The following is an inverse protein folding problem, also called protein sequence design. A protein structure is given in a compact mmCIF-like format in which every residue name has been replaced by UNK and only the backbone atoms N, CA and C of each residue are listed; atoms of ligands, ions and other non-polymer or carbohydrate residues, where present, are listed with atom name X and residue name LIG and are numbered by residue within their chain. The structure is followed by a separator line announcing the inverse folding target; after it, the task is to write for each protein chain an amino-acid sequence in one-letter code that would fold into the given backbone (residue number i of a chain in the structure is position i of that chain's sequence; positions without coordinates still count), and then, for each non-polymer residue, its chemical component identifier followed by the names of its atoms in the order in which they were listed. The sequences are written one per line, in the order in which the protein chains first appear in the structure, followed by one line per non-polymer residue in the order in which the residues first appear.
data_IF_888673215664
#
_entry.id   IF_888673215664
#
_cell.length_a   1.000
_cell.length_b   1.000
_cell.length_c   1.000
_cell.angle_alpha   90.00
_cell.angle_beta   90.00
_cell.angle_gamma   90.00
#
_symmetry.space_group_name_H-M   'P 1'
#
loop_
_entity.id
_entity.type
_entity.pdbx_description
1 polymer ?
#
# COMPACT_ATOMS: atom_id res chain seq x y z
N UNK A 1 -9.86 5.59 14.48
CA UNK A 1 -8.90 4.81 13.85
C UNK A 1 -8.66 3.05 14.33
N UNK A 2 -8.33 2.45 13.28
CA UNK A 2 -8.18 1.23 13.53
C UNK A 2 -6.50 0.67 14.28
N UNK A 3 -6.58 -0.65 15.02
CA UNK A 3 -5.17 -1.20 15.76
C UNK A 3 -4.89 -1.52 14.42
N UNK A 4 -3.96 -0.81 14.07
CA UNK A 4 -2.72 -1.50 13.21
C UNK A 4 -0.94 -2.14 13.87
N UNK A 5 -1.16 -3.13 13.27
CA UNK A 5 0.21 -3.75 13.91
C UNK A 5 1.11 -4.44 12.40
N UNK A 6 2.38 -4.06 12.76
CA UNK A 6 3.28 -4.48 11.56
C UNK A 6 4.62 -4.79 12.16
N UNK A 7 5.15 -5.54 11.32
CA UNK A 7 6.60 -6.45 11.37
C UNK A 7 7.08 -5.99 10.38
N UNK A 8 8.52 -5.89 10.37
CA UNK A 8 9.53 -5.37 9.47
C UNK A 8 10.75 -6.50 9.47
N UNK A 9 11.20 -7.39 8.85
CA UNK A 9 12.91 -7.76 8.62
C UNK A 9 13.20 -7.10 7.56
N UNK A 10 14.96 -7.54 8.00
CA UNK A 10 15.91 -6.65 7.13
C UNK A 10 16.79 -7.80 7.39
N UNK A 11 17.79 -8.25 6.46
CA UNK A 11 18.74 -9.20 6.40
C UNK A 11 19.46 -8.92 5.24
N UNK A 12 20.94 -9.08 5.55
CA UNK A 12 21.75 -9.62 4.43
C UNK A 12 21.67 -10.94 4.05
N UNK A 13 21.71 -11.30 3.06
CA UNK A 13 21.31 -12.92 2.48
C UNK A 13 22.53 -12.75 1.49
N UNK A 14 23.32 -11.75 1.15
CA UNK A 14 24.92 -11.83 0.49
C UNK A 14 25.64 -10.88 0.32
N UNK A 15 26.49 -10.90 -0.22
CA UNK A 15 27.69 -9.62 -0.21
C UNK A 15 26.77 -8.69 -1.67
N UNK A 16 26.90 -7.66 -0.21
CA UNK A 16 26.09 -6.48 -1.57
C UNK A 16 24.51 -6.65 -1.57
N UNK A 17 23.83 -7.50 -1.02
CA UNK A 17 22.51 -7.93 -1.06
C UNK A 17 21.92 -8.17 0.31
N UNK A 18 20.44 -6.99 -0.02
CA UNK A 18 19.60 -7.11 1.20
C UNK A 18 18.31 -8.15 0.78
N UNK A 19 17.90 -8.31 2.10
CA UNK A 19 16.82 -9.02 1.90
C UNK A 19 15.68 -8.28 2.67
N UNK A 20 14.40 -7.66 1.92
CA UNK A 20 13.35 -7.18 3.38
C UNK A 20 12.12 -7.81 3.17
N UNK A 21 11.13 -8.30 4.04
CA UNK A 21 9.85 -8.89 4.55
C UNK A 21 9.23 -7.27 5.32
N UNK A 22 7.86 -7.36 4.74
CA UNK A 22 7.18 -7.33 6.08
C UNK A 22 5.78 -7.40 5.91
N UNK A 23 4.80 -7.23 7.32
CA UNK A 23 3.94 -7.87 7.20
C UNK A 23 2.69 -6.90 8.09
N UNK A 24 2.03 -6.48 7.84
CA UNK A 24 0.73 -5.43 8.34
C UNK A 24 -0.52 -6.37 8.65
N UNK A 25 -1.04 -5.61 9.63
CA UNK A 25 -2.96 -6.01 9.86
C UNK A 25 -2.80 -4.61 10.54
N UNK A 26 -4.51 -4.29 9.64
CA UNK A 26 -5.41 -2.98 9.91
C UNK A 26 -6.28 -3.91 10.49
N UNK A 27 -7.05 -3.32 11.58
CA UNK A 27 -8.57 -4.05 12.17
C UNK A 27 -9.06 -3.45 11.96
N UNK A 28 -9.92 -2.81 10.47
CA UNK A 28 -10.59 -1.80 10.12
C UNK A 28 -12.06 -1.89 10.59
N UNK A 29 -12.52 -3.28 10.83
CA UNK A 29 -13.99 -3.52 11.50
C UNK A 29 -14.30 -3.17 12.51
N UNK A 30 -12.99 -2.66 13.64
CA UNK A 30 -13.51 -1.79 14.64
C UNK A 30 -13.53 -0.32 14.58
N UNK A 31 -13.79 0.64 13.41
CA UNK A 31 -13.49 1.34 12.89
C UNK A 31 -14.86 2.04 12.61
N UNK A 32 -15.35 3.25 13.25
CA UNK A 32 -16.61 3.64 12.87
C UNK A 32 -16.69 4.91 12.78
N UNK A 33 -17.66 5.93 11.92
CA UNK A 33 -17.57 7.14 11.66
C UNK A 33 -18.76 7.36 12.85
N UNK A 34 -18.10 8.59 13.41
CA UNK A 34 -19.71 9.11 14.51
C UNK A 34 -19.57 10.38 13.34
N UNK A 35 -21.12 11.09 13.41
CA UNK A 35 -21.05 12.28 12.99
C UNK A 35 -22.25 12.68 13.85
N UNK A 36 -22.35 14.16 14.28
CA UNK A 36 -23.06 15.09 15.15
C UNK A 36 -24.03 15.35 13.98
N UNK A 37 -25.21 14.82 14.13
CA UNK A 37 -26.41 15.52 13.28
C UNK A 37 -27.58 16.22 14.01
N UNK A 38 -27.40 16.66 15.20
CA UNK A 38 -27.94 17.78 15.91
C UNK A 38 -27.05 17.89 17.33
N UNK A 39 -26.99 18.95 17.96
CA UNK A 39 -26.57 19.59 19.51
C UNK A 39 -26.68 18.48 20.58
N UNK A 40 -25.99 17.60 20.74
CA UNK A 40 -26.53 16.21 21.50
C UNK A 40 -26.98 15.05 21.04
N UNK A 41 -26.90 15.11 19.71
CA UNK A 41 -26.93 13.69 19.25
C UNK A 41 -26.05 13.69 18.13
N UNK A 42 -25.28 12.28 18.55
CA UNK A 42 -24.58 11.32 17.48
C UNK A 42 -25.47 10.54 16.86
N UNK A 43 -25.01 10.13 15.59
CA UNK A 43 -25.10 8.83 15.23
C UNK A 43 -24.03 8.37 14.42
N UNK A 44 -23.82 6.73 14.99
CA UNK A 44 -22.50 6.16 13.97
C UNK A 44 -23.18 5.70 13.07
N UNK A 45 -21.97 6.06 11.85
CA UNK A 45 -22.83 5.12 10.95
C UNK A 45 -21.58 4.05 10.68
N UNK A 46 -21.94 2.41 10.81
CA UNK A 46 -21.58 1.76 10.49
C UNK A 46 -21.15 1.55 9.52
N UNK A 47 -19.35 1.69 9.02
CA UNK A 47 -19.00 1.70 7.90
C UNK A 47 -18.70 0.01 7.36
N UNK A 48 -19.36 -0.58 7.95
CA UNK A 48 -18.77 -2.46 7.42
C UNK A 48 -17.51 -2.22 6.85
N UNK A 49 -16.37 -1.83 7.58
CA UNK A 49 -14.75 -1.89 6.87
C UNK A 49 -14.01 -3.34 7.29
N UNK A 50 -13.72 -3.90 6.36
CA UNK A 50 -13.15 -5.62 6.31
C UNK A 50 -11.63 -5.27 6.87
N UNK A 51 -10.80 -5.93 7.93
CA UNK A 51 -9.98 -6.06 8.15
C UNK A 51 -8.95 -6.53 6.93
N UNK A 52 -7.78 -5.69 7.13
CA UNK A 52 -6.80 -6.10 5.50
C UNK A 52 -5.40 -6.32 6.51
N UNK A 53 -5.03 -7.39 5.55
CA UNK A 53 -3.63 -8.05 5.84
C UNK A 53 -3.18 -7.39 4.27
N UNK A 54 -1.67 -7.06 4.57
CA UNK A 54 -0.90 -6.62 3.64
C UNK A 54 0.82 -6.90 3.93
N UNK A 55 1.50 -7.82 2.71
CA UNK A 55 2.78 -8.20 2.66
C UNK A 55 3.44 -7.79 2.04
N UNK A 56 4.67 -8.09 2.10
CA UNK A 56 5.57 -7.09 0.68
C UNK A 56 7.02 -8.13 1.12
N UNK A 57 7.73 -8.25 -0.19
CA UNK A 57 8.76 -8.64 -0.15
C UNK A 57 9.93 -7.98 -1.18
N UNK A 58 11.11 -7.81 -0.77
CA UNK A 58 11.97 -6.83 -2.07
C UNK A 58 13.35 -7.79 -1.52
N UNK A 59 13.93 -7.55 -2.90
CA UNK A 59 15.95 -7.52 -2.71
C UNK A 59 16.10 -6.00 -3.09
N UNK A 60 17.15 -5.94 -2.29
CA UNK A 60 18.00 -4.73 -2.78
C UNK A 60 19.20 -5.23 -3.13
N UNK A 61 20.28 -4.39 -4.25
CA UNK A 61 21.59 -4.82 -4.47
C UNK A 61 22.34 -3.63 -4.77
N UNK A 62 23.79 -3.64 -4.41
CA UNK A 62 24.70 -2.56 -4.41
C UNK A 62 25.56 -3.17 -5.94
N UNK A 63 25.69 -2.45 -6.63
CA UNK A 63 26.24 -3.24 -7.84
C UNK A 63 27.61 -2.81 -8.27
N UNK A 64 27.68 -1.35 -7.50
CA UNK A 64 29.22 -0.58 -7.70
C UNK A 64 28.82 -0.09 -6.22
N UNK A 65 29.95 0.79 -6.05
CA UNK A 65 30.36 1.79 -5.04
C UNK A 65 28.98 3.19 -5.34
N UNK A 66 28.91 3.57 -6.20
CA UNK A 66 27.92 4.22 -6.47
C UNK A 66 26.21 3.93 -6.76
N UNK A 67 26.13 2.47 -7.20
CA UNK A 67 24.65 2.03 -7.81
C UNK A 67 24.35 0.98 -7.07
N UNK A 68 22.94 0.79 -7.11
CA UNK A 68 22.07 0.07 -6.50
C UNK A 68 20.69 -0.08 -7.15
N UNK A 69 20.40 -1.27 -7.22
CA UNK A 69 18.75 -0.99 -7.10
C UNK A 69 17.84 -2.23 -6.50
N UNK A 70 16.65 -1.63 -6.49
CA UNK A 70 15.54 -3.06 -5.82
C UNK A 70 14.69 -2.88 -6.20
N UNK A 71 14.00 -4.28 -5.92
CA UNK A 71 12.93 -5.15 -6.40
C UNK A 71 12.19 -5.05 -5.56
N UNK A 72 10.50 -5.04 -5.34
CA UNK A 72 9.77 -5.04 -4.28
C UNK A 72 8.04 -5.50 -5.29
N UNK A 73 8.32 -6.97 -4.27
CA UNK A 73 6.39 -7.45 -4.36
C UNK A 73 6.13 -6.74 -3.33
N UNK A 74 4.46 -6.73 -3.60
CA UNK A 74 3.84 -6.44 -2.04
C UNK A 74 2.00 -6.89 -3.14
N UNK A 75 1.86 -7.04 -1.55
CA UNK A 75 0.35 -8.20 -1.94
C UNK A 75 -0.36 -7.49 -0.65
N UNK A 76 -1.73 -6.64 -1.11
CA UNK A 76 -3.13 -7.07 0.32
C UNK A 76 -3.70 -7.96 -0.78
N UNK A 77 -4.64 -8.72 1.07
CA UNK A 77 -5.29 -9.92 0.61
C UNK A 77 -6.65 -9.23 0.24
N UNK A 78 -7.59 -9.46 -0.56
CA UNK A 78 -9.00 -9.22 -0.84
C UNK A 78 -9.90 -9.70 0.27
N UNK A 79 -10.61 -9.62 0.68
CA UNK A 79 -11.63 -9.42 1.77
C UNK A 79 -12.57 -11.06 0.81
N UNK A 80 -12.89 -12.14 1.33
CA UNK A 80 -14.30 -13.06 1.15
C UNK A 80 -15.35 -13.17 1.72
N UNK A 81 -16.46 -12.73 1.65
CA UNK A 81 -16.97 -12.21 0.22
C UNK A 81 -16.46 -10.92 -0.03
N UNK A 82 -15.99 -10.37 -1.30
CA UNK A 82 -15.49 -9.20 -2.01
C UNK A 82 -16.63 -7.88 -1.02
N UNK A 83 -16.14 -6.91 -0.74
CA UNK A 83 -16.75 -6.19 -0.35
C UNK A 83 -16.27 -4.19 -0.45
N UNK A 84 -17.08 -4.21 -0.96
CA UNK A 84 -17.22 -2.35 -1.58
C UNK A 84 -18.42 -1.76 -1.13
N UNK A 85 -18.18 -0.50 -0.69
CA UNK A 85 -18.89 0.75 -0.16
C UNK A 85 -18.35 2.09 -0.93
N UNK A 86 -18.92 3.03 -0.23
CA UNK A 86 -18.78 4.13 -0.77
C UNK A 86 -17.75 4.91 -0.14
N UNK A 87 -16.74 4.27 0.50
CA UNK A 87 -15.42 4.14 1.48
C UNK A 87 -14.43 3.28 0.76
N UNK A 88 -15.05 2.37 0.09
CA UNK A 88 -13.74 0.99 -0.26
C UNK A 88 -14.35 0.52 -1.79
N UNK A 89 -13.36 0.88 -2.24
CA UNK A 89 -13.42 1.16 -4.12
C UNK A 89 -12.37 -0.31 -4.50
N UNK A 90 -12.11 -0.43 -3.69
CA UNK A 90 -11.04 -1.74 -4.06
C UNK A 90 -11.08 -2.83 -2.97
N UNK A 91 -10.96 -4.38 -3.13
CA UNK A 91 -10.52 -5.21 -2.65
C UNK A 91 -9.45 -6.38 -3.04
N UNK A 92 -8.48 -5.72 -2.32
CA UNK A 92 -6.72 -6.36 -2.32
C UNK A 92 -6.58 -5.40 -3.17
N UNK A 93 -5.06 -5.75 -3.26
CA UNK A 93 -4.39 -5.42 -4.20
C UNK A 93 -2.84 -5.91 -4.67
N UNK A 94 -2.43 -6.13 -5.97
CA UNK A 94 -0.93 -6.32 -6.19
C UNK A 94 0.68 -5.81 -6.62
N UNK A 95 1.34 -5.54 -6.07
CA UNK A 95 2.41 -4.13 -6.69
C UNK A 95 3.47 -4.91 -7.34
N UNK A 96 4.18 -4.36 -8.11
CA UNK A 96 5.33 -4.48 -7.91
C UNK A 96 6.13 -3.15 -8.29
N UNK A 97 7.53 -2.82 -7.52
CA UNK A 97 7.90 -1.93 -7.76
C UNK A 97 9.51 -2.27 -8.16
N UNK A 98 10.17 -0.86 -8.85
CA UNK A 98 11.19 -1.22 -9.05
C UNK A 98 12.33 0.01 -8.49
N UNK A 99 13.41 0.35 -7.98
CA UNK A 99 13.86 1.60 -7.30
C UNK A 99 15.62 1.50 -8.08
N UNK A 100 16.18 2.52 -8.39
CA UNK A 100 17.73 2.87 -8.57
C UNK A 100 17.68 3.86 -7.70
N UNK A 101 19.35 3.58 -7.64
CA UNK A 101 20.20 4.77 -6.20
C UNK A 101 20.98 4.63 -7.14
N UNK A 102 21.51 6.63 -7.97
CA UNK A 102 23.20 6.26 -7.93
C UNK A 102 23.32 7.35 -6.79
N UNK A 103 24.57 7.25 -6.28
CA UNK A 103 25.44 7.93 -5.31
C UNK A 103 26.78 8.52 -6.51
N UNK A 104 27.12 9.50 -6.39
CA UNK A 104 28.37 10.82 -6.53
C UNK A 104 28.76 11.84 -5.64
N UNK A 105 29.70 11.37 -5.02
CA UNK A 105 30.14 13.07 -4.43
C UNK A 105 29.42 13.00 -3.10
N UNK A 106 28.82 14.37 -3.34
CA UNK A 106 27.48 14.87 -2.59
C UNK A 106 26.65 14.77 -2.72
N UNK A 107 26.05 14.17 -4.06
CA UNK A 107 24.99 13.75 -5.01
C UNK A 107 24.44 12.54 -4.90
N UNK A 108 23.41 12.64 -4.40
CA UNK A 108 22.29 11.29 -4.63
C UNK A 108 21.08 11.14 -5.55
N UNK A 109 21.07 10.83 -6.48
CA UNK A 109 19.65 10.71 -7.65
C UNK A 109 18.88 9.26 -7.15
N UNK A 110 17.92 8.81 -6.55
CA UNK A 110 16.97 8.07 -6.50
C UNK A 110 15.52 7.84 -7.34
N UNK A 111 15.50 7.47 -8.11
CA UNK A 111 14.61 6.97 -9.02
C UNK A 111 13.46 5.57 -9.20
N UNK A 112 12.25 5.31 -9.24
CA UNK A 112 11.52 4.41 -9.38
C UNK A 112 9.82 4.41 -9.67
N UNK A 113 9.93 3.03 -10.50
CA UNK A 113 8.66 2.86 -11.20
C UNK A 113 7.54 1.79 -10.21
N UNK A 114 6.42 1.63 -10.43
CA UNK A 114 5.58 0.84 -9.39
C UNK A 114 4.09 1.14 -10.15
N UNK A 115 4.06 -0.85 -10.40
CA UNK A 115 2.69 -0.85 -11.04
C UNK A 115 1.84 -1.80 -9.75
N UNK A 116 0.27 -1.18 -9.97
CA UNK A 116 -0.24 -1.89 -9.06
C UNK A 116 -1.78 -2.35 -9.60
N UNK A 117 -1.91 -3.57 -9.65
CA UNK A 117 -2.88 -3.91 -9.98
C UNK A 117 -4.14 -3.93 -8.43
N UNK A 118 -5.14 -3.48 -8.76
CA UNK A 118 -6.50 -3.07 -7.59
C UNK A 118 -7.62 -4.32 -8.22
N UNK A 119 -7.64 -4.54 -7.04
CA UNK A 119 -8.73 -5.61 -6.70
C UNK A 119 -9.91 -5.43 -6.66
N UNK A 120 -10.85 -5.86 -8.08
CA UNK A 120 -12.34 -5.75 -8.52
C UNK A 120 -12.90 -5.43 -7.07
N UNK A 121 -14.14 -4.64 -6.79
CA UNK A 121 -15.38 -4.75 -5.75
C UNK A 121 -16.44 -4.44 -7.07
N UNK A 122 -17.79 -4.58 -6.86
CA UNK A 122 -18.91 -4.20 -6.59
C UNK A 122 -19.55 -3.21 -5.48
N UNK A 123 -20.07 -2.41 -5.52
CA UNK A 123 -20.52 -1.43 -4.53
C UNK A 123 -22.04 -1.09 -4.89
N UNK A 124 -22.86 -1.56 -4.11
CA UNK A 124 -24.39 -1.62 -4.53
C UNK A 124 -24.62 0.20 -3.20
N UNK A 125 -24.89 0.95 -3.87
CA UNK A 125 -25.77 1.95 -2.69
C UNK A 125 -26.92 2.36 -3.19
N UNK A 126 -27.29 2.69 -1.72
CA UNK A 126 -29.25 2.53 -1.98
C UNK A 126 -29.61 3.95 -2.49
N UNK A 127 -30.09 3.69 -3.37
CA UNK A 127 -30.81 5.26 -4.46
C UNK A 127 -29.78 5.59 -5.34
N UNK A 128 -28.68 5.42 -5.13
CA UNK A 128 -27.47 5.32 -6.74
C UNK A 128 -27.71 4.24 -7.78
N UNK A 129 -27.84 3.06 -7.38
CA UNK A 129 -27.73 1.92 -7.66
C UNK A 129 -26.17 0.79 -7.68
N UNK A 130 -25.61 -0.20 -8.62
CA UNK A 130 -24.84 -0.56 -8.49
C UNK A 130 -23.59 -0.19 -9.61
N UNK A 131 -22.39 -0.15 -8.80
CA UNK A 131 -21.29 0.50 -9.06
C UNK A 131 -20.23 -0.87 -9.51
N UNK A 132 -19.63 -0.45 -10.18
CA UNK A 132 -18.09 -1.69 -10.82
C UNK A 132 -17.20 -0.97 -10.69
N UNK A 133 -16.31 -1.38 -10.00
CA UNK A 133 -14.84 -1.16 -10.04
C UNK A 133 -14.10 -2.00 -10.74
N UNK A 134 -13.54 -2.24 -11.56
CA UNK A 134 -13.17 -3.86 -12.74
C UNK A 134 -11.39 -3.38 -13.15
N UNK A 135 -10.40 -4.29 -13.56
CA UNK A 135 -9.64 -4.16 -14.03
C UNK A 135 -8.82 -2.49 -13.75
N UNK A 136 -8.67 -2.06 -12.29
CA UNK A 136 -7.68 -0.70 -12.29
C UNK A 136 -6.58 -1.21 -11.94
N UNK A 137 -5.72 -0.19 -12.58
CA UNK A 137 -4.30 -0.45 -12.36
C UNK A 137 -3.99 1.26 -12.33
N UNK A 138 -2.35 1.23 -11.45
CA UNK A 138 -1.98 2.46 -10.76
C UNK A 138 -0.59 2.21 -11.65
N UNK A 139 -0.16 3.33 -12.10
CA UNK A 139 1.33 3.32 -12.27
C UNK A 139 1.81 4.80 -11.62
N UNK A 140 2.60 4.37 -11.06
CA UNK A 140 3.50 5.39 -9.63
C UNK A 140 4.86 5.77 -10.15
N UNK A 141 5.57 6.78 -10.45
CA UNK A 141 6.62 6.96 -11.03
C UNK A 141 7.35 8.07 -10.36
N UNK A 142 8.53 8.21 -9.87
CA UNK A 142 9.40 8.81 -8.82
C UNK A 142 10.58 9.16 -9.23
N UNK A 143 11.49 10.70 -8.89
CA UNK A 143 12.28 11.26 -8.81
C UNK A 143 12.86 11.72 -7.93
N UNK A 144 14.09 11.47 -7.21
CA UNK A 144 14.57 12.38 -5.96
C UNK A 144 16.08 12.85 -6.52
N UNK A 145 16.64 13.99 -6.30
CA UNK A 145 17.42 14.34 -6.42
C UNK A 145 18.22 15.02 -4.82
N UNK A 146 18.93 14.67 -4.60
CA UNK A 146 19.42 15.22 -2.75
C UNK A 146 21.19 15.28 -3.24
N UNK A 147 21.36 16.54 -2.07
CA UNK A 147 23.03 17.30 -1.84
C UNK A 147 23.02 16.81 -0.35
N UNK A 148 23.91 16.69 0.12
CA UNK A 148 24.68 16.72 1.07
C UNK A 148 25.68 17.91 1.10
N UNK A 149 25.50 19.16 1.95
CA UNK A 149 26.44 20.18 1.98
C UNK A 149 27.56 20.08 3.27
#
# INVERSE_FOLDING_TARGET
MPDTYALSFQTGIAADTLLTASYRRANWSKSQIGITVAPGSQANINTEFKDSKAYSIGIGRRFTDNLSASITYSKEEASDPPFGSLFTVSNGSEAISVGLQYKRDNMTISGGISQRNVGDVTVNATGVGTMQYTGNTVTAMGLKIAFAF
#
